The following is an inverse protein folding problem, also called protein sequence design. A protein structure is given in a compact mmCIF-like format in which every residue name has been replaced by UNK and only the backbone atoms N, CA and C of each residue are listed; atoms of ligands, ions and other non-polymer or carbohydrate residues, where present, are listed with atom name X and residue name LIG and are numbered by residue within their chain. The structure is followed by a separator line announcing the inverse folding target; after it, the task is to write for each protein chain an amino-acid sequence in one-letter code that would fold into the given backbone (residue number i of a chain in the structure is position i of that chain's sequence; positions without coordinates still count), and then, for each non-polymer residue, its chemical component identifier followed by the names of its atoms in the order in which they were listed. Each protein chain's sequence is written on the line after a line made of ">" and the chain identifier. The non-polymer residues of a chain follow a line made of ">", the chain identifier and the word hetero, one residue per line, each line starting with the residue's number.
data_IF_125098703353
#
_entry.id   IF_125098703353
#
_cell.length_a   1.000
_cell.length_b   1.000
_cell.length_c   1.000
_cell.angle_alpha   90.00
_cell.angle_beta   90.00
_cell.angle_gamma   90.00
#
_symmetry.space_group_name_H-M   'P 1'
#
loop_
_entity.id
_entity.type
_entity.pdbx_description
1 polymer ?
#
# COMPACT_ATOMS: atom_id res chain seq x y z
N UNK A 1 -9.28 15.24 -4.44
CA UNK A 1 -8.53 13.61 -4.02
C UNK A 1 -7.09 13.54 -3.53
N UNK A 2 -6.53 13.32 -2.31
CA UNK A 2 -5.30 13.60 -1.87
C UNK A 2 -5.05 12.20 -2.10
N UNK A 3 -3.29 12.16 -2.74
CA UNK A 3 -2.78 11.54 -2.76
C UNK A 3 -1.20 11.66 -2.27
N UNK A 4 -0.76 10.72 -1.64
CA UNK A 4 0.25 10.74 -1.19
C UNK A 4 1.47 9.29 -1.82
N UNK A 5 2.53 9.29 -2.39
CA UNK A 5 3.57 8.59 -2.53
C UNK A 5 4.81 8.77 -1.51
N UNK A 6 5.22 7.25 -1.32
CA UNK A 6 6.35 7.65 -0.17
C UNK A 6 7.04 6.24 -0.19
N UNK A 7 8.34 6.38 0.06
CA UNK A 7 9.24 4.97 -0.06
C UNK A 7 9.59 4.60 1.56
N UNK A 8 8.55 3.21 1.93
CA UNK A 8 8.33 2.82 3.10
C UNK A 8 9.66 1.62 3.17
N UNK A 9 10.77 2.00 4.38
CA UNK A 9 11.27 0.66 4.86
C UNK A 9 10.79 -0.34 5.74
N UNK A 10 11.27 -1.68 5.56
CA UNK A 10 10.88 -2.97 6.83
C UNK A 10 11.00 -2.22 8.12
N UNK A 11 10.17 -2.46 9.10
CA UNK A 11 9.47 -2.09 10.23
C UNK A 11 8.96 -0.65 10.56
N UNK A 12 8.88 -0.13 8.88
CA UNK A 12 8.35 1.42 9.45
C UNK A 12 6.54 1.38 8.86
N UNK A 13 6.26 2.21 9.43
CA UNK A 13 4.57 2.47 9.76
C UNK A 13 4.22 3.59 9.10
N UNK A 14 2.66 4.02 8.53
CA UNK A 14 2.34 4.95 7.82
C UNK A 14 1.31 4.64 8.59
N UNK A 15 0.58 6.26 9.40
CA UNK A 15 -0.54 6.57 9.78
C UNK A 15 -1.56 7.75 8.89
N UNK A 16 -3.01 7.16 9.04
CA UNK A 16 -3.66 8.08 8.47
C UNK A 16 -4.92 7.97 9.30
N UNK A 17 -5.53 9.28 9.25
CA UNK A 17 -6.72 9.75 10.38
C UNK A 17 -6.27 9.76 11.43
N UNK A 18 -5.50 10.74 12.03
CA UNK A 18 -4.64 10.77 13.10
C UNK A 18 -4.50 9.34 13.77
N UNK A 19 -4.21 8.09 13.73
CA UNK A 19 -3.90 7.06 14.11
C UNK A 19 -5.44 5.61 13.72
N UNK A 20 -6.31 6.09 12.97
CA UNK A 20 -7.24 5.38 12.97
C UNK A 20 -7.16 4.53 11.97
N UNK A 21 -5.92 4.45 11.22
CA UNK A 21 -5.56 3.37 10.35
C UNK A 21 -4.08 3.32 10.39
N UNK A 22 -3.67 2.47 10.58
CA UNK A 22 -2.14 2.12 11.03
C UNK A 22 -1.61 0.93 10.21
N UNK A 23 -0.26 1.23 8.84
CA UNK A 23 0.12 0.61 7.91
C UNK A 23 1.47 0.10 8.51
N UNK A 24 1.87 -1.50 8.92
CA UNK A 24 3.44 -1.57 8.79
C UNK A 24 3.77 -2.19 8.02
N UNK A 25 4.88 -2.09 7.53
CA UNK A 25 5.92 -3.19 6.66
C UNK A 25 6.18 -4.16 7.56
N UNK A 26 5.97 -5.24 7.20
CA UNK A 26 6.58 -6.29 8.17
C UNK A 26 8.20 -7.20 7.18
N UNK A 27 7.78 -7.65 6.52
CA UNK A 27 8.61 -7.89 5.44
C UNK A 27 8.12 -7.70 4.04
N UNK A 28 9.82 -7.73 3.34
CA UNK A 28 10.10 -7.88 1.69
C UNK A 28 10.33 -8.66 1.45
N UNK A 29 9.80 -9.93 0.23
CA UNK A 29 10.94 -10.72 -0.53
C UNK A 29 10.47 -10.40 -1.76
N UNK A 30 11.46 -9.91 -2.47
CA UNK A 30 11.18 -9.47 -4.18
C UNK A 30 10.41 -7.94 -4.20
N UNK A 31 9.21 -8.66 -5.12
CA UNK A 31 7.96 -7.83 -5.34
C UNK A 31 6.81 -7.59 -4.66
N UNK A 32 6.88 -8.85 -3.53
CA UNK A 32 6.15 -9.02 -2.08
C UNK A 32 6.62 -8.54 -1.31
N UNK A 33 5.07 -7.89 -0.75
CA UNK A 33 5.54 -7.06 0.91
C UNK A 33 4.27 -7.60 1.70
N UNK A 34 4.41 -8.19 3.15
CA UNK A 34 4.17 -8.40 4.36
C UNK A 34 3.56 -7.08 4.77
N UNK A 35 2.47 -6.81 4.87
CA UNK A 35 1.51 -5.47 5.94
C UNK A 35 1.24 -6.07 6.80
N UNK A 36 1.20 -5.36 7.42
CA UNK A 36 0.09 -5.42 8.62
C UNK A 36 -0.53 -4.20 9.28
N UNK A 37 -2.13 -4.20 8.92
CA UNK A 37 -2.85 -3.36 9.00
C UNK A 37 -3.88 -3.62 10.22
N UNK A 38 -3.45 -2.22 11.10
CA UNK A 38 -4.44 -2.32 12.16
C UNK A 38 -5.15 -0.68 12.12
N UNK A 39 -6.88 -0.90 12.22
CA UNK A 39 -7.81 -0.18 12.12
C UNK A 39 -8.62 -0.26 13.20
N UNK A 40 -9.49 0.47 13.66
CA UNK A 40 -10.74 0.50 14.10
C UNK A 40 -11.71 -0.36 13.52
N UNK A 41 -12.29 -1.04 14.43
CA UNK A 41 -13.93 -1.78 13.95
C UNK A 41 -14.82 -1.35 13.19
N UNK A 42 -14.66 0.52 13.36
CA UNK A 42 -15.42 0.75 12.11
C UNK A 42 -14.91 0.41 10.85
N UNK A 43 -13.99 0.10 10.41
CA UNK A 43 -13.26 0.66 9.29
C UNK A 43 -13.02 -0.76 8.55
N UNK A 44 -13.49 -0.96 7.44
CA UNK A 44 -13.41 -2.10 6.51
C UNK A 44 -12.77 -1.77 5.80
N UNK A 45 -11.82 -3.29 5.86
CA UNK A 45 -10.28 -3.31 5.17
C UNK A 45 -10.67 -4.50 4.27
N UNK A 46 -10.58 -4.45 2.56
CA UNK A 46 -10.24 -4.61 2.08
C UNK A 46 -9.13 -5.29 0.72
N UNK A 47 -9.19 -6.20 0.63
CA UNK A 47 -7.61 -6.54 -0.14
C UNK A 47 -8.50 -6.47 -1.87
N UNK A 48 -8.18 -5.82 -2.58
CA UNK A 48 -8.52 -5.92 -3.96
C UNK A 48 -6.90 -6.28 -4.71
N UNK A 49 -7.30 -6.99 -5.42
CA UNK A 49 -6.61 -7.35 -5.89
C UNK A 49 -6.95 -7.40 -7.64
N UNK A 50 -5.72 -6.48 -7.76
CA UNK A 50 -5.43 -5.69 -9.45
C UNK A 50 -5.48 -6.68 -10.59
N UNK A 51 -6.85 -7.04 -11.39
CA UNK A 51 -6.61 -7.71 -12.33
C UNK A 51 -5.09 -6.95 -13.49
N UNK A 52 -4.59 -8.30 -13.98
CA UNK A 52 -3.04 -7.82 -14.48
C UNK A 52 -3.14 -6.50 -15.92
N UNK A 53 -4.51 -6.54 -15.98
CA UNK A 53 -4.72 -5.87 -17.14
C UNK A 53 -5.44 -4.41 -16.83
N UNK A 54 -5.24 -3.53 -16.07
CA UNK A 54 -5.64 -2.33 -15.54
C UNK A 54 -4.24 -1.88 -15.30
N UNK A 55 -2.97 -2.22 -14.80
CA UNK A 55 -1.14 -1.72 -14.60
C UNK A 55 -0.76 -1.21 -16.12
N UNK A 56 -1.54 -1.37 -17.40
CA UNK A 56 -0.43 -1.34 -18.27
C UNK A 56 -1.14 0.12 -18.72
N UNK A 57 -2.15 0.75 -18.45
CA UNK A 57 -2.92 1.94 -18.83
C UNK A 57 -2.31 2.99 -18.03
N UNK A 58 -1.41 3.08 -16.78
CA UNK A 58 -1.43 4.57 -16.27
C UNK A 58 0.13 4.37 -15.79
N UNK A 59 0.79 4.26 -16.95
CA UNK A 59 2.19 4.78 -17.27
C UNK A 59 3.59 3.98 -16.85
N UNK A 60 3.78 3.05 -17.74
CA UNK A 60 5.53 2.65 -17.53
C UNK A 60 5.76 2.96 -19.57
N UNK A 61 6.19 3.68 -19.50
CA UNK A 61 7.01 4.18 -20.91
C UNK A 61 8.28 3.65 -20.61
N UNK A 62 8.60 2.28 -20.81
CA UNK A 62 10.04 2.33 -20.62
C UNK A 62 10.35 2.78 -22.04
N UNK A 63 11.07 4.12 -22.45
CA UNK A 63 12.01 4.64 -23.15
C UNK A 63 13.10 3.47 -23.36
N UNK A 64 13.15 2.64 -24.10
CA UNK A 64 14.96 2.40 -24.47
C UNK A 64 14.11 1.13 -25.64
#
# INVERSE_FOLDING_TARGET
>A
MSSLKLDVRVGESVSFESGRITVTVMDKSGKLARLSINANDDVKIEHIKAKASSLARNGLTVAR
#
